data_IF_558057607676
#
_entry.id   IF_558057607676
#
_cell.length_a   1.000
_cell.length_b   1.000
_cell.length_c   1.000
_cell.angle_alpha   90.00
_cell.angle_beta   90.00
_cell.angle_gamma   90.00
#
_symmetry.space_group_name_H-M   'P 1'
#
loop_
_entity.id
_entity.type
_entity.pdbx_description
1 polymer ?
#
# COMPACT_ATOMS: atom_id res chain seq x y z
N UNK A 1 -5.58 1.47 19.82
CA UNK A 1 -6.14 2.44 18.86
C UNK A 1 -6.68 0.95 17.66
N UNK A 2 -6.01 -0.01 17.28
CA UNK A 2 -6.34 -0.86 16.33
C UNK A 2 -7.77 -1.83 16.58
N UNK A 3 -8.12 -2.28 17.77
CA UNK A 3 -9.46 -3.12 18.29
C UNK A 3 -10.18 -2.03 17.96
N UNK A 4 -10.24 -0.85 18.47
CA UNK A 4 -11.50 -0.17 18.51
C UNK A 4 -11.74 0.54 17.18
N UNK A 5 -10.63 0.80 15.97
CA UNK A 5 -10.61 1.31 14.78
C UNK A 5 -11.51 0.24 14.01
N UNK A 6 -11.12 -1.39 13.88
CA UNK A 6 -11.60 -2.77 13.13
C UNK A 6 -12.98 -2.51 13.70
N UNK A 7 -13.33 -2.81 14.91
CA UNK A 7 -14.58 -2.24 15.25
C UNK A 7 -15.45 -1.13 14.94
N UNK A 8 -14.83 -0.22 14.55
CA UNK A 8 -15.72 0.81 14.25
C UNK A 8 -15.96 0.87 12.37
N UNK A 9 -14.93 0.43 11.61
CA UNK A 9 -14.79 0.43 10.33
C UNK A 9 -15.37 -0.95 9.75
N UNK A 10 -16.36 -2.12 10.34
CA UNK A 10 -17.23 -3.47 10.47
C UNK A 10 -18.32 -2.54 10.53
N UNK A 11 -18.51 -1.44 10.86
CA UNK A 11 -20.01 -1.31 10.87
C UNK A 11 -20.53 -0.06 10.28
N UNK A 12 -19.42 1.23 10.15
CA UNK A 12 -19.47 2.01 8.71
C UNK A 12 -18.25 2.72 8.29
N UNK A 13 -18.44 3.57 6.91
CA UNK A 13 -16.72 4.01 6.77
C UNK A 13 -16.65 4.65 6.92
N UNK A 14 -15.27 4.66 8.18
CA UNK A 14 -14.19 6.14 8.84
C UNK A 14 -13.30 6.22 7.84
N UNK A 15 -13.24 7.96 7.77
CA UNK A 15 -12.11 8.39 6.92
C UNK A 15 -11.45 9.20 7.74
N UNK A 16 -10.37 9.30 7.65
CA UNK A 16 -9.72 9.91 8.24
C UNK A 16 -8.13 10.35 7.69
N UNK A 17 -8.17 11.48 8.66
CA UNK A 17 -6.84 12.26 8.23
C UNK A 17 -5.60 12.51 9.24
N UNK A 18 -4.82 12.46 8.70
CA UNK A 18 -3.61 12.30 9.52
C UNK A 18 -2.44 13.47 9.26
N UNK A 19 -2.14 14.70 9.86
CA UNK A 19 -1.01 15.61 10.21
C UNK A 19 -0.18 15.04 10.53
N UNK A 20 1.57 16.28 10.39
CA UNK A 20 2.47 15.80 10.69
C UNK A 20 2.72 14.76 9.76
N UNK A 21 2.88 14.60 8.37
CA UNK A 21 3.69 13.74 7.12
C UNK A 21 4.89 14.08 7.01
N UNK A 22 5.29 15.42 6.93
CA UNK A 22 6.51 15.87 7.26
C UNK A 22 7.43 16.26 8.04
N UNK A 23 8.69 16.38 8.17
CA UNK A 23 9.57 16.69 9.07
C UNK A 23 8.70 18.17 9.84
N UNK A 24 8.78 18.92 9.20
CA UNK A 24 8.29 20.57 9.18
C UNK A 24 6.78 20.15 9.83
N UNK A 25 5.99 19.50 9.58
CA UNK A 25 4.59 19.45 10.30
C UNK A 25 4.85 18.69 11.38
N UNK A 26 5.39 17.25 11.08
CA UNK A 26 5.84 16.67 12.77
C UNK A 26 6.41 17.65 13.64
N UNK A 27 7.61 18.76 13.94
CA UNK A 27 7.47 19.52 14.58
C UNK A 27 6.54 20.21 14.96
N UNK A 28 6.01 20.87 14.10
CA UNK A 28 4.64 21.73 14.34
C UNK A 28 3.56 20.80 15.16
N UNK A 29 2.99 19.77 14.72
CA UNK A 29 2.22 19.08 15.66
C UNK A 29 2.92 18.46 16.83
N UNK A 30 4.30 18.14 17.16
CA UNK A 30 4.92 17.73 18.61
C UNK A 30 4.74 19.42 19.26
N UNK A 31 4.66 20.78 19.13
CA UNK A 31 4.31 21.68 19.64
C UNK A 31 3.37 21.85 20.03
N UNK A 32 2.14 21.81 19.13
CA UNK A 32 0.85 21.84 19.19
C UNK A 32 0.50 20.64 20.54
N UNK A 33 0.71 19.17 20.33
CA UNK A 33 0.07 18.19 21.34
C UNK A 33 1.15 17.85 22.00
N UNK A 34 2.34 18.35 22.40
CA UNK A 34 3.44 17.77 23.11
C UNK A 34 3.57 15.60 22.90
N UNK A 35 3.21 15.48 22.27
CA UNK A 35 3.47 14.37 21.74
C UNK A 35 4.19 14.08 20.56
N UNK A 36 4.79 12.97 20.25
CA UNK A 36 5.62 12.35 18.89
C UNK A 36 4.98 12.04 18.19
N UNK A 37 4.84 12.62 16.87
CA UNK A 37 4.45 11.87 15.63
C UNK A 37 5.43 10.81 15.29
N UNK A 38 4.54 9.08 15.78
CA UNK A 38 5.16 8.39 14.73
C UNK A 38 5.34 8.76 13.40
N UNK A 39 6.11 7.05 12.85
CA UNK A 39 6.22 6.86 11.40
C UNK A 39 5.06 7.24 10.65
N UNK A 40 5.02 7.96 10.08
CA UNK A 40 3.50 7.71 8.61
C UNK A 40 3.60 6.93 8.28
N UNK A 41 4.28 5.95 7.71
CA UNK A 41 4.34 4.39 7.15
C UNK A 41 3.43 3.40 8.20
N UNK A 42 3.79 3.65 9.49
CA UNK A 42 2.97 2.71 9.78
C UNK A 42 1.96 2.97 10.76
N UNK A 43 1.30 4.59 10.48
CA UNK A 43 0.19 4.77 10.65
C UNK A 43 -0.57 4.51 9.00
N UNK A 44 -0.65 4.51 8.26
CA UNK A 44 -0.72 3.84 7.03
C UNK A 44 -1.18 2.55 6.94
N UNK A 45 -0.32 1.89 7.10
CA UNK A 45 -0.35 0.48 7.96
C UNK A 45 -1.42 0.05 8.80
N UNK A 46 -1.54 0.99 9.76
CA UNK A 46 -2.39 0.83 10.58
C UNK A 46 -3.27 1.20 10.53
N UNK A 47 -4.20 1.92 9.31
CA UNK A 47 -5.46 2.23 8.62
C UNK A 47 -5.94 1.67 7.76
N UNK A 48 -4.90 0.93 6.90
CA UNK A 48 -5.33 0.30 5.50
C UNK A 48 -5.57 -1.36 6.77
N UNK A 49 -5.12 -1.68 7.76
CA UNK A 49 -5.64 -3.05 8.24
C UNK A 49 -6.65 -3.06 9.31
N UNK A 50 -6.63 -1.56 9.43
CA UNK A 50 -7.80 -1.60 10.37
C UNK A 50 -9.25 -0.94 9.81
N UNK A 51 -9.18 -1.30 8.36
CA UNK A 51 -10.31 -0.72 7.08
C UNK A 51 -10.76 0.61 7.17
N UNK A 52 -9.75 1.55 7.71
CA UNK A 52 -10.33 2.60 7.04
C UNK A 52 -9.68 3.35 5.80
N UNK A 53 -10.17 4.62 5.48
CA UNK A 53 -9.57 5.38 3.94
C UNK A 53 -9.16 6.42 4.74
N UNK A 54 -7.90 6.41 3.86
CA UNK A 54 -6.38 7.51 4.64
C UNK A 54 -7.26 8.63 3.56
N UNK A 55 -7.24 9.80 3.63
CA UNK A 55 -6.81 10.74 2.57
C UNK A 55 -6.29 12.04 3.41
N UNK A 56 -5.71 13.07 2.21
CA UNK A 56 -4.71 13.94 2.65
C UNK A 56 -4.82 15.14 3.06
N UNK A 57 -6.21 16.00 2.35
CA UNK A 57 -6.39 17.09 2.60
C UNK A 57 -7.80 17.03 3.49
N UNK A 58 -8.50 18.44 3.18
CA UNK A 58 -9.94 18.33 3.89
C UNK A 58 -10.70 18.09 2.54
N UNK A 59 -10.18 18.61 1.39
CA UNK A 59 -11.01 18.61 0.57
C UNK A 59 -11.47 17.03 0.14
N UNK A 60 -10.30 15.87 0.01
CA UNK A 60 -10.72 14.58 0.48
C UNK A 60 -11.29 14.24 0.99
N UNK A 61 -11.62 15.15 2.20
CA UNK A 61 -12.53 14.21 3.20
C UNK A 61 -13.74 14.52 2.63
N UNK A 62 -14.16 16.04 2.22
CA UNK A 62 -15.54 16.05 1.97
C UNK A 62 -15.88 15.03 0.57
N UNK A 63 -14.83 14.88 -0.14
CA UNK A 63 -14.92 14.08 -1.31
C UNK A 63 -15.66 12.56 -0.91
N UNK A 64 -14.24 12.14 -0.21
CA UNK A 64 -14.84 10.54 0.32
C UNK A 64 -16.11 10.57 1.05
N UNK A 65 -16.42 11.22 1.57
CA UNK A 65 -17.66 11.23 2.51
C UNK A 65 -18.38 11.02 1.84
N UNK A 66 -18.83 12.16 0.75
CA UNK A 66 -19.95 12.28 -0.27
C UNK A 66 -20.01 11.07 -1.25
N UNK A 67 -18.76 10.55 -1.58
CA UNK A 67 -18.70 9.16 -2.60
C UNK A 67 -19.16 8.16 -1.63
N UNK A 68 -18.74 7.96 -0.18
CA UNK A 68 -18.84 6.80 0.29
C UNK A 68 -20.44 7.02 1.10
N UNK A 69 -21.16 8.05 1.65
CA UNK A 69 -21.87 8.26 1.45
C UNK A 69 -23.65 7.73 1.37
N UNK A 70 -23.06 8.06 -0.17
CA UNK A 70 -23.65 7.44 -1.27
C UNK A 70 -24.06 5.62 -1.41
N UNK A 71 -23.38 4.79 -0.73
CA UNK A 71 -23.16 3.83 -0.30
C UNK A 71 -22.90 2.83 -1.72
N UNK A 72 -21.98 3.70 -2.51
CA UNK A 72 -21.59 2.73 -4.00
C UNK A 72 -20.43 1.95 -3.24
N UNK A 73 -20.35 0.65 -4.65
CA UNK A 73 -19.14 -0.10 -3.84
C UNK A 73 -18.77 -0.49 -5.56
N UNK A 74 -17.66 -0.32 -5.53
CA UNK A 74 -16.60 -1.14 -6.71
C UNK A 74 -16.10 -2.20 -6.22
N UNK A 75 -15.99 -3.28 -7.65
CA UNK A 75 -15.11 -4.54 -7.39
C UNK A 75 -14.11 -4.42 -7.58
N UNK A 76 -13.50 -3.42 -8.65
CA UNK A 76 -12.21 -3.35 -9.00
C UNK A 76 -11.50 -1.76 -9.19
N UNK A 77 -10.96 -1.31 -10.04
CA UNK A 77 -10.16 -0.75 -10.30
C UNK A 77 -10.12 0.06 -11.86
N UNK A 78 -11.03 -0.67 -12.55
CA UNK A 78 -11.40 -0.56 -14.16
C UNK A 78 -12.12 0.36 -14.43
N UNK A 79 -11.73 1.81 -14.66
CA UNK A 79 -12.87 2.95 -14.62
C UNK A 79 -13.00 3.20 -16.46
N UNK A 80 -14.21 3.48 -16.62
CA UNK A 80 -14.66 3.51 -18.12
C UNK A 80 -14.84 5.22 -18.19
N UNK A 81 -14.50 6.13 -19.13
CA UNK A 81 -15.17 7.41 -19.24
C UNK A 81 -16.15 7.96 -20.31
N UNK A 82 -17.03 8.26 -19.95
CA UNK A 82 -17.85 8.65 -21.19
C UNK A 82 -17.78 10.36 -21.42
N UNK A 83 -17.39 10.81 -22.44
CA UNK A 83 -17.25 12.23 -22.44
C UNK A 83 -18.13 13.08 -23.46
N UNK A 84 -18.21 14.36 -23.44
CA UNK A 84 -18.52 14.91 -24.78
C UNK A 84 -17.67 16.03 -25.09
N UNK A 85 -16.91 15.75 -24.59
CA UNK A 85 -15.41 16.71 -24.60
C UNK A 85 -13.93 15.59 -24.37
N UNK A 86 -13.53 15.63 -25.65
CA UNK A 86 -12.44 14.83 -25.64
C UNK A 86 -11.02 15.35 -24.75
N UNK A 87 -10.78 16.66 -24.65
CA UNK A 87 -10.31 17.06 -23.50
C UNK A 87 -10.35 16.72 -21.87
N UNK A 88 -11.69 16.69 -21.38
CA UNK A 88 -11.69 16.23 -19.91
C UNK A 88 -11.65 14.53 -20.00
N UNK A 89 -11.86 13.90 -21.36
CA UNK A 89 -11.84 12.52 -21.26
C UNK A 89 -10.06 12.32 -21.23
N UNK A 90 -9.04 12.90 -21.46
CA UNK A 90 -7.83 13.17 -21.29
C UNK A 90 -7.42 13.29 -19.82
N UNK A 91 -7.99 14.78 -19.44
CA UNK A 91 -7.43 15.07 -17.92
C UNK A 91 -8.17 13.94 -17.13
N UNK A 92 -9.25 12.84 -17.45
CA UNK A 92 -9.81 12.27 -16.80
C UNK A 92 -8.78 10.89 -16.64
N UNK A 93 -8.26 10.31 -17.90
CA UNK A 93 -7.48 9.10 -18.27
C UNK A 93 -5.76 9.42 -17.41
N UNK A 94 -5.24 10.93 -17.33
CA UNK A 94 -4.08 11.32 -17.07
C UNK A 94 -4.22 11.23 -15.34
N UNK A 95 -5.51 11.64 -14.58
CA UNK A 95 -5.46 11.44 -13.39
C UNK A 95 -5.94 10.00 -12.80
N UNK A 96 -6.28 8.93 -13.32
CA UNK A 96 -6.12 7.56 -13.20
C UNK A 96 -5.28 6.95 -13.30
N UNK A 97 -4.42 7.50 -14.34
CA UNK A 97 -2.97 6.70 -14.25
C UNK A 97 -2.17 6.81 -13.01
N UNK A 98 -1.94 8.40 -12.94
CA UNK A 98 -1.22 8.69 -11.93
C UNK A 98 -1.64 8.81 -10.45
N UNK A 99 -3.14 8.52 -9.82
CA UNK A 99 -3.63 7.52 -9.30
C UNK A 99 -3.74 5.91 -8.93
N UNK A 100 -2.81 5.78 -9.94
CA UNK A 100 -2.91 4.07 -10.01
C UNK A 100 -4.10 3.25 -10.23
N UNK A 101 -4.82 3.99 -10.82
CA UNK A 101 -6.19 3.00 -11.22
C UNK A 101 -5.99 2.67 -12.71
N UNK A 102 -6.89 1.73 -12.89
CA UNK A 102 -7.18 1.25 -15.01
C UNK A 102 -7.87 1.28 -15.84
N UNK A 103 -7.66 1.63 -16.89
CA UNK A 103 -8.58 2.81 -17.86
C UNK A 103 -9.33 1.19 -18.30
N UNK A 104 -10.27 1.17 -18.39
CA UNK A 104 -11.11 -0.25 -18.49
C UNK A 104 -11.07 -0.05 -20.41
N UNK A 105 -10.74 -1.58 -20.79
CA UNK A 105 -11.01 -2.09 -21.96
C UNK A 105 -12.44 -2.50 -22.54
N UNK A 106 -12.64 -1.71 -22.99
CA UNK A 106 -14.52 -2.11 -23.78
C UNK A 106 -14.27 -3.27 -24.36
N UNK A 107 -15.56 -4.27 -23.94
CA UNK A 107 -15.87 -4.92 -25.18
C UNK A 107 -15.72 -4.62 -26.53
N UNK A 108 -15.28 -5.56 -27.60
CA UNK A 108 -15.31 -5.74 -29.10
C UNK A 108 -16.92 -5.23 -29.41
N UNK A 109 -17.77 -6.19 -28.99
CA UNK A 109 -19.16 -6.12 -28.86
C UNK A 109 -19.60 -4.25 -28.08
N UNK A 110 -19.49 -3.86 -27.14
CA UNK A 110 -19.59 -2.45 -26.89
C UNK A 110 -19.03 -1.23 -27.68
N UNK A 111 -17.79 -1.69 -28.12
CA UNK A 111 -17.18 -0.71 -29.85
C UNK A 111 -17.86 -0.53 -30.55
N UNK A 112 -18.14 -2.08 -31.15
CA UNK A 112 -19.25 -1.91 -32.50
C UNK A 112 -20.45 -1.33 -32.30
N UNK A 113 -20.66 -1.08 -30.96
CA UNK A 113 -22.25 -1.08 -31.17
C UNK A 113 -22.13 0.64 -30.71
N UNK A 114 -21.04 1.11 -29.97
CA UNK A 114 -21.32 2.53 -29.89
C UNK A 114 -21.00 2.92 -31.44
N UNK A 115 -19.92 2.65 -32.17
CA UNK A 115 -19.11 2.94 -33.49
C UNK A 115 -20.42 3.05 -34.41
N UNK A 116 -21.86 1.80 -34.08
CA UNK A 116 -22.72 1.62 -35.50
C UNK A 116 -23.94 3.08 -35.12
N UNK A 117 -23.53 4.21 -34.10
CA UNK A 117 -24.29 4.61 -34.11
C UNK A 117 -23.38 6.68 -33.66
N UNK A 118 -22.60 6.17 -33.10
CA UNK A 118 -21.57 7.31 -32.91
C UNK A 118 -21.41 8.02 -34.28
N UNK A 119 -21.34 10.04 -34.18
CA UNK A 119 -20.65 10.49 -35.37
C UNK A 119 -19.03 10.27 -35.88
N UNK A 120 -18.66 10.09 -37.44
CA UNK A 120 -16.97 9.84 -37.38
C UNK A 120 -16.19 10.42 -36.32
N UNK A 121 -16.68 11.39 -35.97
CA UNK A 121 -15.36 12.51 -35.55
C UNK A 121 -15.64 12.05 -33.98
N UNK A 122 -16.15 11.11 -33.18
CA UNK A 122 -16.28 10.28 -31.97
C UNK A 122 -15.36 9.58 -31.90
N UNK A 123 -15.27 8.99 -30.82
CA UNK A 123 -13.93 8.28 -30.38
C UNK A 123 -14.99 6.89 -29.43
N UNK A 124 -15.18 5.42 -30.17
CA UNK A 124 -16.26 4.34 -29.83
C UNK A 124 -15.10 4.09 -28.84
N UNK A 125 -13.85 3.96 -28.43
CA UNK A 125 -13.09 3.42 -27.30
C UNK A 125 -12.64 4.17 -26.01
N UNK A 126 -12.85 3.57 -25.31
CA UNK A 126 -12.21 4.47 -23.58
C UNK A 126 -11.05 4.86 -23.96
N UNK A 127 -11.41 6.38 -23.76
CA UNK A 127 -12.55 7.29 -23.22
C UNK A 127 -13.42 7.47 -24.37
N UNK A 128 -14.77 7.39 -24.05
CA UNK A 128 -15.94 7.51 -25.12
C UNK A 128 -16.15 8.85 -25.25
N UNK A 129 -15.47 9.22 -26.46
CA UNK A 129 -16.04 10.50 -26.88
C UNK A 129 -17.37 10.85 -27.86
N UNK A 130 -18.24 11.68 -27.40
CA UNK A 130 -19.71 11.28 -27.80
C UNK A 130 -19.57 12.83 -28.93
N UNK A 131 -18.76 13.50 -28.66
CA UNK A 131 -18.74 14.52 -29.46
C UNK A 131 -19.64 16.05 -28.23
N UNK A 132 -18.74 17.31 -29.21
CA UNK A 132 -19.75 18.73 -27.97
C UNK A 132 -21.03 18.60 -28.54
N UNK A 133 -21.68 18.57 -28.93
CA UNK A 133 -23.07 18.81 -29.69
C UNK A 133 -24.12 17.24 -29.03
N UNK A 134 -23.80 16.49 -28.25
CA UNK A 134 -24.13 15.28 -28.03
C UNK A 134 -25.50 16.07 -27.00
N UNK A 135 -26.82 15.17 -27.39
CA UNK A 135 -27.92 15.66 -26.88
C UNK A 135 -28.46 14.60 -25.55
N UNK A 136 -29.21 14.64 -24.98
CA UNK A 136 -30.26 13.54 -24.16
C UNK A 136 -29.74 11.73 -24.54
N UNK A 137 -30.59 11.49 -26.09
CA UNK A 137 -30.37 10.45 -26.47
C UNK A 137 -28.79 9.46 -26.88
N UNK A 138 -28.20 10.42 -27.28
CA UNK A 138 -26.67 10.01 -27.70
C UNK A 138 -25.95 9.91 -25.88
N UNK A 139 -26.17 10.39 -24.85
CA UNK A 139 -25.82 9.98 -23.48
C UNK A 139 -26.48 8.81 -23.16
N UNK A 140 -27.90 8.89 -23.05
CA UNK A 140 -28.53 7.59 -22.59
C UNK A 140 -28.55 6.40 -23.52
N UNK A 141 -27.95 6.48 -24.60
CA UNK A 141 -27.98 5.18 -25.36
C UNK A 141 -26.44 4.87 -25.67
N UNK A 142 -25.02 5.61 -25.34
CA UNK A 142 -24.00 5.30 -24.74
C UNK A 142 -23.79 4.99 -23.77
N UNK A 143 -24.47 5.25 -22.80
CA UNK A 143 -23.81 4.92 -21.30
C UNK A 143 -24.98 4.20 -20.69
N UNK A 144 -26.16 3.24 -21.73
CA UNK A 144 -26.65 2.08 -21.74
C UNK A 144 -25.72 1.08 -22.04
N UNK A 145 -25.13 1.26 -23.29
CA UNK A 145 -24.26 -0.04 -23.47
C UNK A 145 -23.27 0.00 -22.69
N UNK A 146 -22.28 1.14 -22.28
CA UNK A 146 -21.54 1.04 -21.34
C UNK A 146 -21.75 0.03 -19.83
N UNK A 147 -22.98 0.71 -19.71
CA UNK A 147 -23.38 -0.64 -18.45
C UNK A 147 -23.62 -1.70 -18.20
N UNK A 148 -23.73 -2.35 -19.40
CA UNK A 148 -24.00 -3.82 -19.99
C UNK A 148 -22.47 -4.45 -20.27
N UNK A 149 -21.50 -3.62 -19.99
CA UNK A 149 -20.36 -4.26 -20.28
C UNK A 149 -19.22 -4.84 -19.03
N UNK A 150 -19.03 -6.36 -19.14
CA UNK A 150 -18.45 -6.86 -18.07
C UNK A 150 -16.58 -6.12 -17.78
N UNK A 151 -16.21 -5.49 -18.70
CA UNK A 151 -14.96 -5.22 -18.92
C UNK A 151 -14.54 -4.15 -17.47
N UNK A 152 -15.49 -3.55 -17.12
CA UNK A 152 -15.54 -2.01 -15.89
C UNK A 152 -16.38 -2.33 -14.87
N UNK A 153 -15.38 -1.45 -13.88
CA UNK A 153 -15.95 -1.66 -12.70
C UNK A 153 -16.96 -0.38 -12.39
N UNK A 154 -16.76 0.83 -13.24
CA UNK A 154 -17.30 1.64 -13.00
C UNK A 154 -17.56 2.75 -13.97
N UNK A 155 -18.17 3.91 -13.91
CA UNK A 155 -18.58 4.12 -15.20
C UNK A 155 -18.36 6.04 -14.62
N UNK A 156 -17.18 7.02 -15.42
CA UNK A 156 -17.21 8.14 -14.76
C UNK A 156 -18.11 8.78 -16.35
N UNK A 157 -19.22 9.59 -15.91
CA UNK A 157 -19.73 10.83 -17.14
C UNK A 157 -19.64 12.08 -16.83
N UNK A 158 -18.64 12.15 -18.08
CA UNK A 158 -17.93 14.05 -18.08
C UNK A 158 -19.14 15.28 -18.95
N UNK A 159 -19.13 16.16 -18.51
CA UNK A 159 -20.35 16.98 -19.35
C UNK A 159 -19.22 18.65 -19.31
N UNK A 160 -19.12 18.61 -20.71
CA UNK A 160 -18.51 20.01 -20.66
C UNK A 160 -19.81 20.79 -21.50
N UNK A 161 -20.04 21.70 -20.84
CA UNK A 161 -21.47 22.51 -21.19
C UNK A 161 -20.91 23.75 -22.25
N UNK A 162 -20.88 23.08 -23.29
CA UNK A 162 -20.43 23.60 -24.68
C UNK A 162 -21.85 24.43 -25.47
N UNK A 163 -23.20 23.74 -24.81
CA UNK A 163 -24.37 24.06 -25.44
C UNK A 163 -25.18 24.35 -23.83
N UNK A 164 -25.20 25.03 -23.46
CA UNK A 164 -26.27 25.22 -22.17
C UNK A 164 -27.37 24.81 -21.91
N UNK A 165 -28.04 25.47 -23.37
CA UNK A 165 -29.54 24.57 -23.11
C UNK A 165 -29.44 22.85 -22.85
N UNK A 166 -28.43 22.22 -23.23
CA UNK A 166 -28.59 20.34 -23.17
C UNK A 166 -28.45 19.79 -22.22
N UNK A 167 -27.40 20.79 -20.98
CA UNK A 167 -27.01 20.51 -19.90
C UNK A 167 -28.19 19.85 -18.83
N UNK A 168 -28.95 20.51 -18.63
CA UNK A 168 -30.02 19.61 -17.68
C UNK A 168 -30.56 18.72 -18.21
N UNK A 169 -31.01 18.68 -20.11
CA UNK A 169 -31.99 17.20 -20.32
C UNK A 169 -30.80 15.74 -20.35
N UNK A 170 -29.36 16.54 -20.29
CA UNK A 170 -28.39 15.49 -20.47
C UNK A 170 -27.98 14.59 -18.97
N UNK A 171 -28.33 15.21 -18.28
CA UNK A 171 -28.44 15.07 -16.77
C UNK A 171 -29.41 14.41 -16.32
N UNK A 172 -30.41 14.56 -16.83
CA UNK A 172 -31.92 13.46 -16.72
C UNK A 172 -31.49 12.34 -17.59
N UNK A 173 -31.17 12.13 -18.91
CA UNK A 173 -30.91 11.06 -19.33
C UNK A 173 -29.99 10.28 -18.63
N UNK A 174 -28.95 11.03 -18.38
CA UNK A 174 -28.06 10.09 -17.41
C UNK A 174 -28.99 9.33 -16.34
N UNK A 175 -29.28 10.31 -15.56
CA UNK A 175 -30.38 9.66 -14.07
C UNK A 175 -31.26 8.51 -14.70
N UNK A 176 -31.96 8.66 -15.83
CA UNK A 176 -33.06 7.89 -16.27
C UNK A 176 -32.34 6.55 -16.03
N UNK A 177 -31.27 6.73 -16.91
CA UNK A 177 -29.92 5.20 -17.68
C UNK A 177 -29.79 4.68 -16.29
N UNK A 178 -29.05 5.73 -15.43
CA UNK A 178 -28.79 4.78 -13.89
C UNK A 178 -29.79 4.25 -13.32
N UNK A 179 -30.74 4.89 -12.86
CA UNK A 179 -31.61 4.16 -12.05
C UNK A 179 -32.13 2.29 -12.11
N UNK A 180 -31.73 2.41 -13.79
CA UNK A 180 -32.36 1.21 -13.98
C UNK A 180 -31.43 -0.10 -13.70
N UNK A 181 -29.92 0.54 -13.57
CA UNK A 181 -28.88 -0.50 -13.31
C UNK A 181 -28.55 -0.85 -12.24
N UNK A 182 -27.33 -1.43 -11.44
CA UNK A 182 -26.74 -1.33 -10.27
C UNK A 182 -24.96 -1.12 -10.47
N UNK A 183 -24.44 -0.55 -11.43
CA UNK A 183 -23.30 -0.55 -11.80
C UNK A 183 -22.62 0.72 -11.14
N UNK A 184 -21.68 1.10 -10.41
CA UNK A 184 -21.22 2.41 -10.25
C UNK A 184 -21.24 3.24 -11.36
N UNK A 185 -21.74 4.71 -11.13
CA UNK A 185 -21.47 5.77 -11.79
C UNK A 185 -21.33 6.92 -11.20
N UNK A 186 -20.29 7.71 -11.50
CA UNK A 186 -20.22 8.59 -11.16
C UNK A 186 -19.90 10.16 -12.14
N UNK A 187 -20.17 11.31 -12.00
CA UNK A 187 -20.26 12.20 -12.82
C UNK A 187 -19.55 13.52 -12.45
N UNK A 188 -18.94 14.02 -13.35
CA UNK A 188 -18.32 15.69 -13.53
C UNK A 188 -19.43 16.88 -14.60
N UNK A 189 -19.98 17.66 -13.94
CA UNK A 189 -20.50 18.46 -15.36
C UNK A 189 -19.72 19.89 -15.05
N UNK A 190 -18.82 20.00 -16.01
CA UNK A 190 -17.59 21.42 -15.60
C UNK A 190 -18.58 22.67 -15.76
N UNK A 191 -18.01 23.23 -14.38
CA UNK A 191 -18.34 25.09 -14.40
C UNK A 191 -18.99 25.22 -13.02
N UNK A 192 -19.57 26.69 -12.82
CA UNK A 192 -20.10 26.75 -11.79
C UNK A 192 -21.60 26.99 -11.64
N UNK A 193 -21.52 27.77 -12.31
CA UNK A 193 -23.74 28.37 -12.25
C UNK A 193 -24.33 27.39 -13.79
N UNK A 194 -23.94 27.13 -14.41
CA UNK A 194 -24.74 26.84 -15.27
C UNK A 194 -24.83 25.39 -15.18
N UNK A 195 -24.12 24.18 -14.71
CA UNK A 195 -24.22 23.15 -14.24
C UNK A 195 -24.72 22.96 -12.48
N UNK A 196 -24.88 24.13 -12.11
CA UNK A 196 -25.70 23.46 -10.24
C UNK A 196 -27.13 23.15 -10.35
N UNK A 197 -27.76 23.09 -11.30
CA UNK A 197 -28.99 22.48 -11.54
C UNK A 197 -28.95 21.30 -11.75
N UNK A 198 -27.98 20.93 -12.52
CA UNK A 198 -28.12 19.32 -12.79
C UNK A 198 -27.24 18.48 -11.76
N UNK A 199 -26.30 19.16 -11.18
CA UNK A 199 -25.58 18.32 -10.18
C UNK A 199 -26.27 18.32 -8.71
N UNK A 200 -27.58 19.18 -8.62
CA UNK A 200 -28.24 19.40 -7.51
C UNK A 200 -30.02 17.89 -8.10
N UNK A 201 -29.74 17.40 -8.85
CA UNK A 201 -30.42 16.24 -9.38
C UNK A 201 -29.69 15.00 -9.09
N UNK A 202 -28.52 15.21 -9.65
CA UNK A 202 -27.32 14.15 -9.29
C UNK A 202 -27.73 13.81 -7.89
N UNK A 203 -27.05 14.69 -6.61
CA UNK A 203 -27.25 14.38 -5.70
C UNK A 203 -28.66 14.02 -5.14
N UNK A 204 -29.72 14.52 -5.75
CA UNK A 204 -31.10 13.91 -4.93
C UNK A 204 -31.02 12.32 -5.81
N UNK A 205 -30.66 12.08 -7.17
CA UNK A 205 -30.87 10.42 -7.53
C UNK A 205 -29.79 10.11 -6.93
N UNK A 206 -29.07 10.28 -5.99
CA UNK A 206 -27.62 9.14 -4.91
C UNK A 206 -26.91 9.17 -6.85
N UNK A 207 -26.53 10.27 -7.10
CA UNK A 207 -25.29 9.66 -8.00
C UNK A 207 -24.27 10.64 -7.65
N UNK A 208 -23.17 10.39 -7.32
CA UNK A 208 -21.60 11.25 -7.03
C UNK A 208 -21.47 12.09 -7.84
N UNK A 209 -21.20 13.36 -7.87
CA UNK A 209 -20.85 14.79 -8.62
C UNK A 209 -20.24 15.57 -8.35
N UNK A 210 -18.70 15.69 -9.42
CA UNK A 210 -17.88 16.45 -8.75
C UNK A 210 -17.45 17.54 -9.79
N UNK A 211 -17.26 18.86 -9.52
CA UNK A 211 -16.78 19.45 -9.93
C UNK A 211 -15.49 19.56 -11.40
N UNK A 212 -14.59 18.67 -11.46
CA UNK A 212 -13.31 18.51 -12.19
C UNK A 212 -13.52 17.03 -12.23
N UNK A 213 -13.26 16.46 -13.28
CA UNK A 213 -12.83 15.02 -13.75
C UNK A 213 -11.87 14.70 -13.21
N UNK A 214 -10.86 15.56 -12.43
CA UNK A 214 -9.74 14.71 -11.55
C UNK A 214 -10.02 14.35 -10.40
N UNK A 215 -10.64 15.38 -9.71
CA UNK A 215 -11.99 14.90 -8.32
C UNK A 215 -12.52 13.76 -8.65
N UNK A 216 -13.23 13.41 -9.71
CA UNK A 216 -13.98 12.49 -10.19
C UNK A 216 -13.26 11.33 -9.95
N UNK A 217 -11.72 11.34 -10.20
CA UNK A 217 -11.20 10.08 -10.11
C UNK A 217 -11.02 9.42 -9.36
N UNK A 218 -10.42 10.79 -8.44
CA UNK A 218 -10.28 10.82 -6.94
C UNK A 218 -11.19 9.93 -5.90
N UNK A 219 -12.46 10.57 -5.82
CA UNK A 219 -13.50 9.91 -5.46
C UNK A 219 -13.80 8.29 -6.04
N UNK A 220 -13.76 8.14 -7.22
CA UNK A 220 -13.45 6.64 -7.76
C UNK A 220 -11.93 5.86 -7.08
N UNK A 221 -10.95 6.40 -6.90
CA UNK A 221 -9.64 5.90 -6.31
C UNK A 221 -9.95 5.95 -4.83
N UNK A 222 -11.22 6.66 -4.20
CA UNK A 222 -11.07 6.31 -2.54
C UNK A 222 -11.89 5.19 -2.60
N UNK A 223 -13.06 4.78 -3.48
CA UNK A 223 -13.74 3.88 -3.36
C UNK A 223 -13.31 2.44 -3.67
N UNK A 224 -12.25 2.42 -4.55
CA UNK A 224 -11.26 1.08 -4.44
C UNK A 224 -10.57 1.33 -3.18
N UNK A 225 -9.88 2.07 -2.73
CA UNK A 225 -8.74 1.75 -1.58
C UNK A 225 -9.42 1.33 -0.69
N UNK A 226 -10.60 1.83 -0.58
CA UNK A 226 -11.80 1.58 0.50
C UNK A 226 -12.25 0.37 0.51
N UNK A 227 -12.65 -0.46 -0.53
CA UNK A 227 -12.76 -1.61 -0.72
C UNK A 227 -11.89 -2.78 -0.42
N UNK A 228 -10.66 -2.07 -0.99
CA UNK A 228 -9.42 -3.15 -0.76
C UNK A 228 -8.78 -3.21 0.70
N UNK A 229 -9.08 -2.02 1.59
CA UNK A 229 -9.00 -1.92 3.50
C UNK A 229 -9.82 -2.84 3.92
N UNK A 230 -11.68 -3.00 2.76
CA UNK A 230 -12.18 -3.65 3.65
C UNK A 230 -12.10 -5.66 3.61
N UNK A 231 -11.53 -5.46 2.12
CA UNK A 231 -11.21 -6.90 2.57
C UNK A 231 -9.53 -7.05 2.93
N UNK A 232 -8.82 -6.54 3.04
CA UNK A 232 -7.86 -7.07 4.45
C UNK A 232 -8.92 -7.10 5.77
N UNK A 233 -9.64 -6.40 6.09
CA UNK A 233 -10.00 -5.48 7.43
C UNK A 233 -11.13 -7.58 7.62
N UNK A 234 -11.03 -8.19 6.84
CA UNK A 234 -12.05 -9.19 6.83
C UNK A 234 -11.19 -10.26 6.70
N UNK A 235 -10.28 -10.10 6.26
CA UNK A 235 -9.26 -11.03 5.87
C UNK A 235 -8.94 -12.33 7.28
N UNK A 236 -9.09 -13.47 7.54
CA UNK A 236 -9.13 -14.47 8.42
C UNK A 236 -7.22 -14.80 7.69
N UNK A 237 -6.49 -15.00 8.87
CA UNK A 237 -5.04 -15.58 8.93
C UNK A 237 -5.45 -16.97 7.97
N UNK A 238 -5.09 -17.20 6.97
CA UNK A 238 -4.99 -18.55 6.56
C UNK A 238 -4.29 -19.82 7.44
N UNK A 239 -5.04 -20.34 8.00
CA UNK A 239 -3.82 -21.87 8.46
C UNK A 239 -3.34 -22.51 8.14
N UNK A 240 -1.55 -21.53 8.26
CA UNK A 240 -0.55 -22.57 7.21
C UNK A 240 0.13 -23.66 8.22
N UNK A 241 -0.64 -25.12 7.62
CA UNK A 241 0.34 -26.35 7.99
C UNK A 241 1.66 -26.33 7.24
N UNK A 242 2.08 -25.67 8.90
CA UNK A 242 3.72 -25.98 8.76
C UNK A 242 3.66 -27.86 8.53
N UNK A 243 4.72 -27.65 8.07
CA UNK A 243 5.61 -29.43 7.77
C UNK A 243 5.93 -29.95 8.83
N UNK A 244 6.13 -28.87 9.37
CA UNK A 244 7.35 -29.57 10.52
C UNK A 244 6.34 -28.10 11.61
N UNK A 245 5.93 -28.91 12.85
CA UNK A 245 5.49 -28.20 14.18
C UNK A 245 6.93 -27.58 15.08
N UNK A 246 6.14 -25.62 15.34
CA UNK A 246 7.19 -25.38 15.66
C UNK A 246 7.96 -26.35 17.35
N UNK A 247 8.56 -25.89 17.94
CA UNK A 247 9.37 -25.99 18.75
C UNK A 247 8.94 -25.00 19.67
N UNK A 248 7.96 -24.76 20.03
CA UNK A 248 7.81 -23.54 21.23
C UNK A 248 8.50 -23.54 22.48
N UNK A 249 8.24 -24.84 22.97
CA UNK A 249 9.38 -24.88 24.36
C UNK A 249 11.03 -24.56 24.13
N UNK A 250 11.35 -24.78 23.00
CA UNK A 250 12.46 -24.39 22.68
C UNK A 250 12.59 -22.84 22.47
N UNK A 251 11.89 -22.59 21.93
CA UNK A 251 11.55 -20.69 21.45
C UNK A 251 11.43 -20.09 23.14
N UNK A 252 10.63 -20.39 23.93
CA UNK A 252 11.07 -20.05 25.10
C UNK A 252 11.58 -19.89 25.62
N UNK A 253 12.63 -20.89 25.90
CA UNK A 253 13.86 -21.19 26.69
C UNK A 253 14.56 -20.47 26.39
N UNK A 254 14.97 -19.87 25.10
CA UNK A 254 15.54 -18.83 24.60
C UNK A 254 15.40 -17.76 25.11
N UNK A 255 14.27 -17.37 25.07
CA UNK A 255 13.81 -15.72 25.45
C UNK A 255 13.85 -15.50 27.14
N UNK A 256 13.40 -16.66 28.07
CA UNK A 256 13.02 -16.79 29.73
C UNK A 256 15.12 -16.93 29.86
N UNK A 257 16.24 -17.52 29.29
CA UNK A 257 17.67 -17.51 29.09
C UNK A 257 17.74 -16.06 29.05
N UNK A 258 17.62 -15.05 28.06
CA UNK A 258 18.03 -13.67 28.15
C UNK A 258 17.10 -13.00 29.13
N UNK A 259 15.66 -13.21 29.16
CA UNK A 259 15.44 -11.57 30.71
C UNK A 259 16.08 -12.38 32.20
N UNK A 260 15.90 -14.01 32.28
CA UNK A 260 16.89 -14.14 33.57
C UNK A 260 18.52 -13.44 33.55
N UNK A 261 18.80 -13.25 32.45
CA UNK A 261 20.11 -12.44 32.23
C UNK A 261 19.98 -11.44 32.56
N UNK A 262 18.99 -10.59 32.32
CA UNK A 262 18.07 -8.96 32.68
C UNK A 262 18.67 -8.38 31.30
N UNK A 263 18.14 -9.03 29.99
CA UNK A 263 18.45 -8.45 29.01
C UNK A 263 16.70 -8.10 28.34
N UNK A 264 16.71 -7.44 27.31
CA UNK A 264 15.58 -7.45 26.54
C UNK A 264 15.44 -7.07 25.32
N UNK A 265 16.55 -7.85 24.78
CA UNK A 265 17.14 -8.03 23.49
C UNK A 265 17.46 -9.78 23.60
N UNK A 266 17.68 -10.52 22.37
CA UNK A 266 18.29 -11.65 21.69
C UNK A 266 19.65 -11.06 20.86
N UNK A 267 20.70 -11.61 21.00
CA UNK A 267 21.97 -12.00 21.00
C UNK A 267 21.60 -12.39 19.10
N UNK A 268 22.39 -12.31 17.95
CA UNK A 268 22.21 -12.77 16.65
C UNK A 268 21.96 -14.42 17.06
N UNK A 269 22.39 -14.78 17.71
CA UNK A 269 22.56 -17.16 17.68
C UNK A 269 21.37 -17.54 18.35
N UNK A 270 20.85 -16.13 19.58
CA UNK A 270 19.87 -16.64 19.98
C UNK A 270 18.42 -16.41 19.02
N UNK A 271 19.02 -15.31 18.58
CA UNK A 271 17.42 -15.00 17.17
C UNK A 271 17.23 -16.01 16.37
N UNK A 272 18.45 -16.42 15.47
CA UNK A 272 18.78 -17.78 15.21
C UNK A 272 18.30 -19.17 15.58
N UNK A 273 18.67 -19.26 16.69
CA UNK A 273 17.75 -20.60 17.50
C UNK A 273 16.31 -20.46 17.89
N UNK A 274 15.62 -19.02 17.91
CA UNK A 274 14.29 -18.97 18.15
C UNK A 274 13.67 -19.12 16.67
N UNK A 275 14.31 -18.69 15.42
CA UNK A 275 13.87 -18.55 14.03
C UNK A 275 13.87 -19.92 13.99
N UNK A 276 14.86 -20.73 14.06
CA UNK A 276 15.21 -22.49 13.68
C UNK A 276 13.93 -23.01 14.41
N UNK A 277 13.98 -22.64 15.49
CA UNK A 277 12.44 -23.37 16.33
C UNK A 277 11.46 -23.39 16.06
N UNK A 278 11.06 -22.20 15.04
CA UNK A 278 9.87 -22.26 13.93
C UNK A 278 10.31 -22.60 12.83
N UNK A 279 10.94 -23.78 12.38
CA UNK A 279 11.31 -24.26 11.26
C UNK A 279 11.65 -22.85 9.70
N UNK A 280 12.10 -22.00 10.26
CA UNK A 280 12.55 -20.71 9.57
C UNK A 280 13.95 -21.53 9.28
N UNK A 281 13.98 -21.29 7.80
CA UNK A 281 15.31 -21.13 7.98
C UNK A 281 16.28 -20.17 8.24
N UNK A 282 17.84 -20.79 8.24
CA UNK A 282 18.75 -20.05 9.11
C UNK A 282 20.42 -20.09 8.86
N UNK A 283 21.29 -19.18 8.30
CA UNK A 283 21.62 -19.52 7.78
C UNK A 283 23.07 -20.13 8.83
N UNK A 284 23.83 -21.33 8.72
CA UNK A 284 24.89 -22.12 9.52
C UNK A 284 25.33 -20.85 10.40
N UNK A 285 25.63 -20.89 11.38
CA UNK A 285 26.31 -19.71 12.61
C UNK A 285 26.61 -20.76 14.02
N UNK A 286 27.90 -20.64 13.90
CA UNK A 286 28.67 -21.24 15.25
C UNK A 286 29.26 -20.10 15.98
N UNK A 287 29.59 -20.10 17.21
CA UNK A 287 30.02 -19.08 18.18
C UNK A 287 31.32 -19.88 18.73
N UNK A 288 32.39 -18.77 18.94
CA UNK A 288 33.73 -18.83 19.11
C UNK A 288 33.84 -18.04 20.23
N UNK A 289 34.64 -18.34 21.23
CA UNK A 289 35.35 -17.37 22.45
C UNK A 289 36.73 -17.09 22.45
N UNK A 290 37.10 -17.51 21.22
CA UNK A 290 38.56 -17.01 20.82
C UNK A 290 38.92 -16.88 19.85
N UNK A 291 39.99 -16.04 19.59
CA UNK A 291 40.07 -16.11 17.52
C UNK A 291 40.68 -17.33 16.92
N UNK A 292 41.59 -17.90 17.82
CA UNK A 292 41.98 -19.31 17.35
C UNK A 292 40.34 -20.36 17.12
N UNK A 293 39.58 -20.37 18.34
CA UNK A 293 38.61 -21.12 17.68
C UNK A 293 37.92 -20.38 16.39
N UNK A 294 37.67 -19.01 16.54
CA UNK A 294 37.04 -18.64 15.19
C UNK A 294 38.19 -19.41 13.82
N UNK A 295 38.64 -19.12 14.14
CA UNK A 295 39.80 -19.92 12.77
C UNK A 295 39.14 -21.06 12.30
N UNK A 296 39.29 -22.06 13.82
CA UNK A 296 39.07 -23.90 13.59
C UNK A 296 37.80 -23.66 12.95
N UNK A 297 36.81 -22.90 13.38
CA UNK A 297 35.46 -22.45 12.69
C UNK A 297 35.50 -22.33 11.27
N UNK A 298 35.90 -21.20 11.52
CA UNK A 298 36.02 -20.69 9.30
C UNK A 298 36.14 -22.08 8.82
N UNK A 299 37.86 -22.66 8.90
CA UNK A 299 38.23 -23.85 8.29
C UNK A 299 36.96 -24.91 8.17
N UNK A 300 36.58 -25.15 9.40
CA UNK A 300 35.10 -26.12 9.00
C UNK A 300 33.97 -26.14 8.38
N UNK A 301 33.76 -24.89 8.23
CA UNK A 301 32.55 -24.38 7.27
C UNK A 301 32.71 -24.70 5.44
N UNK A 302 34.36 -24.59 5.53
CA UNK A 302 34.89 -24.86 4.12
C UNK A 302 34.11 -24.04 3.13
N UNK A 303 33.58 -23.10 3.54
CA UNK A 303 33.40 -21.69 2.41
C UNK A 303 33.58 -20.45 2.60
N UNK A 304 33.65 -19.43 2.17
CA UNK A 304 33.61 -18.15 2.72
C UNK A 304 32.03 -17.57 4.08
N UNK A 305 32.95 -17.26 4.52
CA UNK A 305 32.60 -17.06 5.92
C UNK A 305 32.38 -15.51 6.44
N UNK A 306 30.85 -14.82 6.81
CA UNK A 306 31.51 -13.40 8.62
C UNK A 306 31.61 -13.51 9.40
N UNK A 307 32.70 -12.90 9.93
CA UNK A 307 32.76 -12.65 11.22
C UNK A 307 32.38 -11.81 11.76
N UNK A 308 31.68 -11.77 12.76
CA UNK A 308 31.27 -10.41 13.60
C UNK A 308 31.58 -11.04 15.28
N UNK A 309 31.32 -10.04 15.54
CA UNK A 309 31.68 -9.47 17.41
C UNK A 309 30.59 -10.34 18.24
N UNK A 310 30.63 -10.42 19.28
CA UNK A 310 29.64 -11.40 20.41
C UNK A 310 29.75 -10.43 21.28
N UNK A 311 28.73 -9.91 21.15
CA UNK A 311 28.38 -9.22 22.64
C UNK A 311 27.00 -9.15 23.13
N UNK A 312 27.06 -8.68 23.99
CA UNK A 312 25.24 -8.65 24.66
C UNK A 312 25.31 -6.88 24.84
N UNK A 313 26.62 -5.47 24.68
CA UNK A 313 26.00 -4.42 25.20
C UNK A 313 26.34 -3.33 23.78
N UNK A 314 26.65 -4.71 22.43
CA UNK A 314 26.82 -3.99 20.92
C UNK A 314 25.96 -4.53 20.19
N UNK A 315 24.50 -3.86 19.66
CA UNK A 315 23.33 -3.97 19.08
C UNK A 315 24.30 -3.94 17.86
N UNK A 316 24.67 -2.75 17.62
CA UNK A 316 25.28 -2.11 16.30
C UNK A 316 26.61 -2.46 15.92
N UNK A 317 26.74 -3.93 15.69
CA UNK A 317 28.18 -4.23 15.33
C UNK A 317 29.26 -3.55 14.56
N UNK A 318 28.49 -2.74 13.03
CA UNK A 318 28.71 -2.49 11.97
C UNK A 318 29.59 -0.72 12.68
N UNK A 319 28.97 -0.04 13.63
CA UNK A 319 29.40 0.85 14.26
C UNK A 319 31.02 1.10 14.59
N UNK A 320 30.84 -0.38 15.30
CA UNK A 320 32.54 -0.43 16.32
C UNK A 320 33.69 -1.07 15.33
N UNK A 321 33.13 -1.71 13.95
CA UNK A 321 33.89 -2.33 12.93
C UNK A 321 33.82 -3.62 13.56
N UNK A 322 32.70 -4.15 14.10
CA UNK A 322 32.98 -5.36 14.83
C UNK A 322 32.49 -7.04 13.62
N UNK A 323 32.38 -6.30 12.51
CA UNK A 323 31.66 -7.57 11.03
C UNK A 323 32.98 -7.26 10.33
N UNK A 324 33.22 -8.54 9.50
CA UNK A 324 34.42 -8.63 8.50
C UNK A 324 33.69 -9.99 7.78
N UNK A 325 33.26 -9.69 6.18
CA UNK A 325 32.87 -10.16 5.51
C UNK A 325 33.88 -10.70 4.61
N UNK A 326 33.16 -11.85 3.72
CA UNK A 326 33.86 -12.90 2.59
C UNK A 326 35.57 -13.31 3.20
N UNK A 327 35.73 -14.08 4.44
CA UNK A 327 36.42 -14.35 4.78
C UNK A 327 37.13 -15.76 4.25
N UNK A 328 38.23 -16.67 4.24
CA UNK A 328 38.55 -18.04 3.81
C UNK A 328 39.42 -18.52 4.59
N UNK A 329 39.12 -19.99 5.14
CA UNK A 329 40.05 -20.62 5.98
C UNK A 329 40.50 -20.30 7.46
N UNK A 330 41.22 -20.98 7.96
CA UNK A 330 41.54 -21.05 9.61
C UNK A 330 42.25 -19.65 9.36
N UNK A 331 43.03 -19.35 8.43
CA UNK A 331 44.46 -18.39 9.27
C UNK A 331 43.56 -17.09 8.76
N UNK A 332 42.78 -16.73 7.97
CA UNK A 332 42.16 -15.28 7.52
C UNK A 332 41.17 -15.30 8.66
N UNK A 333 40.37 -15.69 8.78
CA UNK A 333 39.20 -15.96 10.12
C UNK A 333 40.26 -15.49 11.28
N UNK A 334 41.43 -16.37 11.92
CA UNK A 334 41.88 -15.83 13.28
C UNK A 334 42.51 -14.65 12.95
N UNK A 335 43.03 -14.22 11.78
CA UNK A 335 43.69 -12.98 11.87
C UNK A 335 42.27 -11.89 11.96
N UNK A 336 41.46 -12.08 11.25
CA UNK A 336 40.74 -11.03 11.26
C UNK A 336 39.76 -10.82 12.50
N UNK A 337 39.78 -12.09 13.25
CA UNK A 337 39.72 -11.67 14.83
C UNK A 337 40.44 -11.32 15.88
N UNK A 338 41.29 -11.13 15.62
CA UNK A 338 42.47 -10.95 16.08
C UNK A 338 42.49 -8.66 16.27
N UNK A 339 42.25 -8.90 15.34
CA UNK A 339 42.06 -7.10 14.22
C UNK A 339 40.94 -6.67 15.01
N UNK A 340 39.72 -7.47 14.91
CA UNK A 340 37.91 -6.86 15.22
C UNK A 340 38.59 -6.60 16.74
N UNK A 341 39.22 -7.87 17.68
CA UNK A 341 39.24 -7.55 19.02
C UNK A 341 39.89 -6.07 19.19
N UNK A 342 40.62 -5.86 18.97
CA UNK A 342 41.50 -4.61 19.04
C UNK A 342 40.98 -3.61 18.99
N UNK A 343 40.10 -3.37 17.40
CA UNK A 343 39.45 -2.30 16.96
C UNK A 343 38.14 -1.96 17.85
N UNK A 344 37.53 -3.50 18.66
CA UNK A 344 36.25 -3.20 19.12
C UNK A 344 36.77 -2.62 20.42
N UNK A 345 37.61 -3.42 20.87
CA UNK A 345 37.96 -2.79 22.24
C UNK A 345 38.63 -1.17 22.71
N UNK A 346 39.55 -0.36 21.47
CA UNK A 346 38.91 0.40 21.61
C UNK A 346 37.65 1.53 21.30
N UNK A 347 36.98 1.01 20.28
CA UNK A 347 35.93 1.53 20.29
C UNK A 347 34.96 1.56 21.18
N UNK A 348 34.82 0.30 22.09
CA UNK A 348 33.76 0.34 22.83
C UNK A 348 34.54 -0.16 24.44
N UNK A 349 35.36 0.36 24.83
CA UNK A 349 36.08 -0.32 25.94
C UNK A 349 35.58 -0.89 27.34
N UNK A 350 34.34 -0.79 27.48
CA UNK A 350 33.67 -1.05 28.44
C UNK A 350 32.62 -2.22 28.14
N UNK A 351 32.55 -2.61 26.41
CA UNK A 351 31.39 -3.47 26.05
C UNK A 351 31.94 -4.67 26.66
N UNK A 352 30.98 -5.68 27.11
CA UNK A 352 31.67 -6.93 27.25
C UNK A 352 31.56 -7.87 26.14
N UNK A 353 32.64 -8.06 25.43
CA UNK A 353 33.02 -9.23 25.04
C UNK A 353 32.83 -10.78 25.04
N UNK A 354 31.84 -11.41 24.62
CA UNK A 354 31.36 -13.22 24.26
C UNK A 354 32.15 -14.09 23.41
N UNK A 355 33.03 -13.06 22.86
CA UNK A 355 33.81 -13.81 21.10
C UNK A 355 33.10 -13.66 20.39
N UNK A 356 32.82 -14.22 19.36
CA UNK A 356 32.77 -14.01 17.92
C UNK A 356 31.78 -15.17 17.11
N UNK A 357 30.72 -14.64 16.30
CA UNK A 357 29.83 -14.92 15.97
C UNK A 357 30.43 -15.89 14.12
N UNK A 358 30.61 -16.79 13.84
CA UNK A 358 31.15 -17.24 12.37
C UNK A 358 30.38 -17.71 11.68
N UNK A 359 30.20 -16.95 10.66
CA UNK A 359 28.68 -17.41 10.08
C UNK A 359 29.21 -17.59 8.02
N UNK A 360 28.19 -18.73 8.13
CA UNK A 360 28.44 -18.86 6.32
C UNK A 360 27.58 -17.81 5.62
N UNK A 361 28.71 -17.53 4.62
CA UNK A 361 28.03 -16.49 3.42
C UNK A 361 27.41 -16.89 2.14
N UNK A 362 25.70 -16.61 2.63
CA UNK A 362 25.25 -17.46 1.44
C UNK A 362 25.09 -15.85 0.01
N UNK A 363 25.41 -16.63 -1.25
CA UNK A 363 26.18 -15.66 -2.30
C UNK A 363 24.72 -15.97 -3.01
N UNK A 364 23.71 -15.32 -3.46
CA UNK A 364 22.61 -15.89 -4.07
C UNK A 364 22.67 -14.22 -5.35
N UNK A 365 23.09 -14.06 -6.45
CA UNK A 365 23.36 -12.96 -7.17
C UNK A 365 21.81 -12.71 -7.74
N UNK A 366 20.72 -13.36 -7.74
CA UNK A 366 19.50 -12.82 -8.16
C UNK A 366 18.48 -13.31 -7.34
N UNK A 367 19.00 -12.61 -5.63
CA UNK A 367 17.85 -13.15 -5.17
C UNK A 367 17.31 -11.53 -4.80
N UNK A 368 16.49 -11.34 -4.16
CA UNK A 368 15.80 -10.02 -3.39
C UNK A 368 16.37 -10.10 -2.02
N UNK A 369 16.46 -9.26 -1.84
CA UNK A 369 16.69 -8.84 -0.05
C UNK A 369 15.97 -7.91 0.45
N UNK A 370 15.29 -8.77 1.66
CA UNK A 370 14.26 -8.65 2.19
C UNK A 370 14.36 -8.33 3.51
N UNK A 371 14.22 -7.02 4.41
CA UNK A 371 14.10 -6.59 5.61
C UNK A 371 12.52 -7.19 6.27
N UNK A 372 12.32 -8.20 7.14
CA UNK A 372 11.01 -7.96 7.95
C UNK A 372 11.35 -7.70 9.16
N UNK A 373 10.24 -6.95 9.86
CA UNK A 373 10.27 -6.46 11.01
C UNK A 373 8.68 -6.81 11.66
N UNK A 374 9.18 -7.76 13.11
CA UNK A 374 7.69 -7.53 13.70
C UNK A 374 7.82 -6.35 14.66
N UNK A 375 7.02 -5.51 15.32
CA UNK A 375 6.38 -5.12 16.74
C UNK A 375 5.48 -5.57 17.71
#
# INVERSE_FOLDING_TARGET
FMSAARAASRTKPVVVIKSGRSPEGAIAAASHTGLLTGEDDVFSAAFRRAGMLRVDDLNEVFAAVETLGMGMRVKGDRLAVLSNGGGMGVLATDALARDGGTLAELSDETVAALDSFLPRTCSPRNPVDIAADADAERYGRSLELMLKDNNLDAILVLNSPVNEDLVDANADAVIETVKKKRRPVMTSWLGKEVPRPARRRFGSARIPTYDTPEDAVRGFMHLVAYQRNQEMLLQAPTAVELETPPDAPAARRVCEEAIVAGRDWLTEPESKKLLAAYAVPVVRTETATSPLEAGRLGARMGMQVALKILSPDIPHKSDVAGVVLGLEGAQQVERAARAMLERVRDRAPEARIEGFSVQEMVAMPDATELIIGAD
#
